data_IF_100399801923
#
_entry.id   IF_100399801923
#
_cell.length_a   1.000
_cell.length_b   1.000
_cell.length_c   1.000
_cell.angle_alpha   90.00
_cell.angle_beta   90.00
_cell.angle_gamma   90.00
#
_symmetry.space_group_name_H-M   'P 1'
#
loop_
_entity.id
_entity.type
_entity.pdbx_description
1 polymer ?
#
# COMPACT_ATOMS: atom_id res chain seq x y z
N UNK A 1 34.65 44.13 -37.67
CA UNK A 1 33.49 44.64 -36.54
C UNK A 1 32.38 43.34 -36.81
N UNK A 2 31.79 43.38 -37.90
CA UNK A 2 30.59 42.30 -38.62
C UNK A 2 30.53 40.69 -37.42
N UNK A 3 31.47 40.18 -37.47
CA UNK A 3 31.95 38.97 -37.23
C UNK A 3 31.90 38.64 -35.44
N UNK A 4 32.08 39.87 -34.59
CA UNK A 4 31.68 39.96 -33.08
C UNK A 4 30.41 39.98 -32.87
N UNK A 5 29.32 40.75 -33.57
CA UNK A 5 28.07 40.92 -33.40
C UNK A 5 27.23 39.60 -33.65
N UNK A 6 27.69 38.46 -34.50
CA UNK A 6 27.10 37.27 -34.76
C UNK A 6 27.38 36.14 -33.86
N UNK A 7 28.80 36.23 -33.11
CA UNK A 7 29.37 35.49 -32.16
C UNK A 7 28.66 35.71 -31.01
N UNK A 8 28.27 37.04 -30.08
CA UNK A 8 27.67 37.62 -29.08
C UNK A 8 26.30 36.87 -29.29
N UNK A 9 24.89 37.02 -30.75
CA UNK A 9 24.14 36.51 -30.44
C UNK A 9 23.93 35.15 -30.34
N UNK A 10 24.80 34.14 -31.26
CA UNK A 10 24.81 32.88 -30.58
C UNK A 10 25.18 32.77 -29.49
N UNK A 11 25.82 33.43 -28.72
CA UNK A 11 25.92 32.96 -27.28
C UNK A 11 24.61 33.41 -26.25
N UNK A 12 24.48 34.23 -26.84
CA UNK A 12 23.18 34.51 -26.08
C UNK A 12 22.06 33.94 -26.42
N UNK A 13 21.59 33.05 -27.55
CA UNK A 13 20.64 32.07 -28.09
C UNK A 13 20.82 31.08 -27.47
N UNK A 14 22.34 30.27 -26.68
CA UNK A 14 23.15 28.94 -26.50
C UNK A 14 22.38 29.62 -24.98
N UNK A 15 22.14 30.40 -23.97
CA UNK A 15 22.03 30.50 -22.68
C UNK A 15 20.02 30.81 -22.88
N UNK A 16 19.70 29.81 -23.64
CA UNK A 16 17.91 29.92 -22.54
C UNK A 16 18.14 29.78 -21.64
N UNK A 17 16.82 29.70 -20.86
CA UNK A 17 16.63 29.61 -19.71
C UNK A 17 17.48 28.56 -18.82
N UNK A 18 18.78 28.44 -18.37
CA UNK A 18 19.08 27.74 -17.79
C UNK A 18 17.78 26.93 -16.59
N UNK A 19 17.51 25.43 -17.20
CA UNK A 19 16.66 25.01 -16.26
C UNK A 19 17.18 24.74 -14.84
N UNK A 20 16.86 25.50 -14.28
CA UNK A 20 17.13 25.44 -12.84
C UNK A 20 17.02 23.89 -12.36
N UNK A 21 18.48 23.16 -12.75
CA UNK A 21 17.87 21.88 -11.80
C UNK A 21 18.06 21.74 -10.84
N UNK A 22 16.60 21.60 -10.35
CA UNK A 22 15.20 21.53 -8.94
C UNK A 22 16.40 20.62 -8.02
N UNK A 23 17.08 21.09 -7.25
CA UNK A 23 18.10 20.11 -6.69
C UNK A 23 17.63 18.80 -6.00
N UNK A 24 18.55 17.97 -6.60
CA UNK A 24 17.99 16.13 -6.74
C UNK A 24 17.94 15.44 -5.64
N UNK A 25 17.62 16.33 -4.62
CA UNK A 25 17.82 15.55 -3.51
C UNK A 25 16.28 16.38 -2.31
N UNK A 26 16.14 17.52 -2.70
CA UNK A 26 14.99 18.36 -1.93
C UNK A 26 14.16 18.35 -3.30
N UNK A 27 12.62 17.56 -3.54
CA UNK A 27 11.55 17.55 -3.87
C UNK A 27 10.65 18.51 -3.04
N UNK A 28 10.77 19.68 -3.50
CA UNK A 28 9.59 20.58 -3.29
C UNK A 28 8.76 20.81 -4.51
N UNK A 29 7.75 20.11 -4.81
CA UNK A 29 6.87 20.30 -5.31
C UNK A 29 7.12 19.78 -6.53
N UNK A 30 6.35 18.73 -7.37
CA UNK A 30 5.98 18.11 -8.76
C UNK A 30 5.24 19.05 -9.20
N UNK A 31 5.22 19.50 -10.69
CA UNK A 31 4.61 20.11 -11.66
C UNK A 31 3.12 20.23 -11.39
N UNK A 32 2.51 18.82 -10.77
CA UNK A 32 1.15 18.45 -10.53
C UNK A 32 0.80 19.21 -9.24
N UNK A 33 0.37 20.61 -9.07
CA UNK A 33 0.31 21.21 -7.81
C UNK A 33 -0.76 21.36 -8.40
N UNK A 34 -2.03 20.81 -8.90
CA UNK A 34 -2.94 21.31 -9.15
C UNK A 34 -4.11 20.67 -7.91
N UNK A 35 -4.71 22.40 -7.05
CA UNK A 35 -5.15 22.15 -6.07
C UNK A 35 -6.95 22.42 -7.08
N UNK A 36 -7.71 21.62 -6.32
CA UNK A 36 -9.14 21.26 -6.98
C UNK A 36 -10.06 21.57 -5.88
N UNK A 37 -11.04 22.36 -5.85
CA UNK A 37 -11.98 23.00 -4.61
C UNK A 37 -12.52 21.38 -3.59
N UNK A 38 -12.72 20.77 -2.65
CA UNK A 38 -13.12 19.96 -2.42
C UNK A 38 -14.19 19.46 -2.40
N UNK A 39 -14.95 18.48 -2.92
CA UNK A 39 -16.36 17.65 -3.07
C UNK A 39 -16.51 17.12 -2.16
N UNK A 40 -17.77 16.95 -2.17
CA UNK A 40 -18.60 16.24 -1.48
C UNK A 40 -18.89 14.73 -1.79
N UNK A 41 -18.29 13.88 -0.81
CA UNK A 41 -19.29 12.60 -1.19
C UNK A 41 -20.45 12.34 -1.50
N UNK A 42 -20.91 11.55 -1.84
CA UNK A 42 -22.19 11.34 -2.16
C UNK A 42 -22.58 9.81 -1.24
N UNK A 43 -23.94 9.44 -1.11
CA UNK A 43 -23.95 8.40 -0.02
C UNK A 43 -24.19 7.13 -1.39
N UNK A 44 -24.31 6.96 -2.75
CA UNK A 44 -24.19 6.26 -3.55
C UNK A 44 -22.70 6.01 -4.00
N UNK A 45 -21.65 7.28 -3.63
CA UNK A 45 -20.52 6.69 -3.59
C UNK A 45 -20.03 5.75 -2.58
N UNK A 46 -20.47 6.10 -1.28
CA UNK A 46 -19.97 4.92 -0.32
C UNK A 46 -20.89 3.67 -0.43
N UNK A 47 -21.49 3.72 -0.91
CA UNK A 47 -22.36 1.91 -1.43
C UNK A 47 -21.69 1.80 -2.88
N UNK A 48 -21.31 2.28 -3.56
CA UNK A 48 -20.07 2.08 -4.85
C UNK A 48 -18.96 0.99 -4.12
N UNK A 49 -18.57 1.71 -3.32
CA UNK A 49 -17.35 1.74 -3.02
C UNK A 49 -17.48 -0.03 -1.87
N UNK A 50 -18.60 -0.59 -1.48
CA UNK A 50 -18.71 -1.40 -0.19
C UNK A 50 -18.94 -2.52 -1.82
N UNK A 51 -19.85 -2.17 -2.41
CA UNK A 51 -20.16 -3.20 -3.74
C UNK A 51 -18.92 -3.49 -4.38
N UNK A 52 -18.32 -2.53 -4.96
CA UNK A 52 -17.22 -2.64 -5.97
C UNK A 52 -16.05 -3.65 -5.31
N UNK A 53 -15.63 -5.05 -5.82
CA UNK A 53 -15.26 -5.88 -5.43
C UNK A 53 -13.77 -6.13 -6.60
N UNK A 54 -12.98 -5.78 -6.60
CA UNK A 54 -11.80 -6.22 -7.38
C UNK A 54 -11.42 -7.84 -7.22
N UNK A 55 -11.54 -8.76 -8.04
CA UNK A 55 -11.75 -10.00 -8.32
C UNK A 55 -10.11 -10.51 -8.46
N UNK A 56 -9.32 -10.97 -7.89
CA UNK A 56 -8.20 -11.80 -8.78
C UNK A 56 -8.08 -13.51 -9.09
N UNK A 57 -7.14 -12.62 -10.69
CA UNK A 57 -7.32 -14.50 -11.18
C UNK A 57 -8.60 -13.95 -12.45
N UNK A 58 -8.08 -14.16 -13.51
CA UNK A 58 -7.12 -15.32 -13.65
C UNK A 58 -6.31 -14.56 -14.24
N UNK A 59 -4.87 -14.56 -14.59
CA UNK A 59 -3.92 -14.32 -14.89
C UNK A 59 -3.58 -13.79 -16.48
N UNK A 60 -2.95 -12.94 -17.16
CA UNK A 60 -2.54 -13.41 -18.55
C UNK A 60 -1.22 -14.74 -18.77
N UNK A 61 -1.50 -14.74 -20.03
CA UNK A 61 -0.51 -15.55 -20.30
C UNK A 61 0.82 -14.75 -21.07
N UNK A 62 2.03 -15.21 -20.85
CA UNK A 62 2.82 -14.73 -21.59
C UNK A 62 4.38 -14.82 -20.57
N UNK A 63 5.49 -14.37 -20.94
CA UNK A 63 6.39 -15.34 -20.73
C UNK A 63 7.05 -14.45 -19.06
N UNK A 64 6.52 -13.13 -19.34
CA UNK A 64 6.61 -12.05 -18.04
C UNK A 64 5.67 -12.45 -16.99
N UNK A 65 4.49 -12.55 -17.33
CA UNK A 65 3.61 -13.28 -16.45
C UNK A 65 3.42 -14.23 -15.75
N UNK A 66 4.17 -15.23 -16.47
CA UNK A 66 4.88 -16.74 -15.93
C UNK A 66 6.15 -16.31 -15.03
N UNK A 67 6.95 -15.50 -15.28
CA UNK A 67 8.24 -15.15 -14.64
C UNK A 67 7.76 -14.78 -13.07
N UNK A 68 6.62 -13.43 -13.28
CA UNK A 68 6.39 -13.35 -12.06
C UNK A 68 5.50 -14.34 -11.44
N UNK A 69 4.77 -15.32 -11.47
CA UNK A 69 3.83 -16.23 -11.12
C UNK A 69 4.96 -16.90 -10.57
N UNK A 70 5.60 -17.48 -10.97
CA UNK A 70 6.84 -18.03 -11.14
C UNK A 70 7.47 -17.72 -9.44
N UNK A 71 8.21 -16.42 -9.55
CA UNK A 71 8.84 -16.12 -8.39
C UNK A 71 8.22 -15.83 -7.08
N UNK A 72 6.26 -15.65 -7.25
CA UNK A 72 5.55 -15.47 -6.24
C UNK A 72 5.32 -16.43 -5.63
N UNK A 73 4.96 -17.62 -6.42
CA UNK A 73 4.98 -18.64 -5.63
C UNK A 73 5.94 -19.60 -5.11
N UNK A 74 7.36 -19.34 -5.55
CA UNK A 74 8.73 -19.73 -5.26
C UNK A 74 8.89 -19.21 -3.53
N UNK A 75 8.30 -17.72 -3.74
CA UNK A 75 8.48 -16.87 -2.25
C UNK A 75 7.64 -17.23 -1.20
N UNK A 76 6.20 -17.54 -1.48
CA UNK A 76 5.33 -17.94 -0.85
C UNK A 76 5.78 -19.35 -0.09
N UNK A 77 5.73 -20.15 -0.99
CA UNK A 77 6.31 -21.97 -0.66
C UNK A 77 7.72 -21.35 0.68
N UNK A 78 8.46 -20.80 0.48
CA UNK A 78 9.70 -20.22 1.41
C UNK A 78 9.02 -19.43 2.57
N UNK A 79 8.40 -19.26 2.12
CA UNK A 79 7.66 -18.03 3.81
C UNK A 79 6.85 -19.19 4.37
N UNK A 80 5.73 -19.76 4.33
CA UNK A 80 4.90 -20.81 4.22
C UNK A 80 5.80 -22.41 5.62
N UNK A 81 6.89 -22.35 4.80
CA UNK A 81 7.88 -23.53 5.23
C UNK A 81 8.75 -22.96 6.33
N UNK A 82 9.03 -21.81 6.36
CA UNK A 82 10.43 -21.07 7.28
C UNK A 82 9.49 -20.53 8.90
N UNK A 83 8.09 -19.70 8.70
CA UNK A 83 7.35 -19.37 9.61
C UNK A 83 7.80 -20.64 10.66
N UNK A 84 8.05 -19.63 12.01
CA UNK A 84 7.28 -18.21 12.35
C UNK A 84 8.84 -17.62 12.09
N UNK A 85 8.74 -16.45 11.45
CA UNK A 85 9.67 -15.03 11.17
C UNK A 85 9.58 -14.26 12.25
N UNK A 86 11.00 -13.71 12.12
CA UNK A 86 11.19 -11.86 13.31
C UNK A 86 10.34 -11.33 11.77
N UNK A 87 9.83 -9.79 12.51
CA UNK A 87 9.70 -8.94 11.88
C UNK A 87 10.95 -8.79 11.33
N UNK A 88 10.71 -7.67 10.03
CA UNK A 88 11.54 -7.41 8.82
C UNK A 88 11.98 -6.13 9.75
N UNK A 89 13.83 -6.04 9.91
CA UNK A 89 14.38 -4.72 10.51
C UNK A 89 14.99 -4.00 9.23
N UNK A 90 15.09 -2.87 8.96
CA UNK A 90 15.53 -2.75 7.65
C UNK A 90 16.44 -1.41 8.10
N UNK A 91 17.60 -1.59 8.33
CA UNK A 91 18.32 -0.20 8.71
C UNK A 91 18.24 1.18 7.60
N UNK A 92 18.52 2.23 8.38
CA UNK A 92 18.28 3.21 7.56
C UNK A 92 19.14 4.34 8.09
N UNK A 93 20.80 3.85 7.88
CA UNK A 93 21.81 4.48 7.91
C UNK A 93 21.85 5.79 9.89
N UNK A 94 21.21 6.99 9.38
CA UNK A 94 21.74 7.65 10.25
C UNK A 94 19.98 8.00 11.19
N UNK A 95 18.91 7.46 10.34
CA UNK A 95 17.69 7.58 10.87
C UNK A 95 17.45 6.47 11.20
N UNK A 96 18.47 5.66 11.95
CA UNK A 96 18.52 4.09 12.69
C UNK A 96 17.50 3.47 11.62
N UNK A 97 16.35 2.75 12.62
CA UNK A 97 16.44 1.54 11.80
C UNK A 97 14.41 1.64 11.57
N UNK A 98 13.93 0.74 10.79
CA UNK A 98 12.29 0.36 10.57
C UNK A 98 12.35 -0.69 10.56
N UNK A 99 11.18 -1.37 11.24
CA UNK A 99 10.47 -2.39 11.58
C UNK A 99 9.26 -2.72 10.39
N UNK A 100 8.95 -4.06 9.87
CA UNK A 100 7.99 -4.63 9.36
C UNK A 100 7.40 -5.74 9.73
N UNK A 101 6.17 -5.68 8.77
CA UNK A 101 5.63 -7.36 8.91
C UNK A 101 5.59 -8.18 10.52
N UNK A 102 5.29 -7.04 11.25
CA UNK A 102 5.19 -7.33 12.83
C UNK A 102 3.55 -7.80 13.13
N UNK A 103 2.53 -7.63 11.86
CA UNK A 103 1.31 -7.61 12.29
C UNK A 103 0.73 -8.57 11.54
N UNK A 104 -0.09 -9.45 12.10
CA UNK A 104 -0.78 -10.32 10.86
C UNK A 104 -1.94 -9.93 9.49
N UNK A 105 -2.42 -8.30 9.65
CA UNK A 105 -2.99 -7.88 8.40
C UNK A 105 -2.76 -8.01 7.40
N UNK A 106 -1.04 -7.60 7.39
CA UNK A 106 -0.30 -7.41 6.40
C UNK A 106 0.24 -9.02 5.50
N UNK A 107 0.22 -9.87 6.46
CA UNK A 107 0.26 -11.58 6.05
C UNK A 107 -1.06 -11.48 5.38
N UNK A 108 -2.26 -11.66 5.93
CA UNK A 108 -3.49 -12.31 5.62
C UNK A 108 -3.50 -11.88 4.48
N UNK A 109 -3.37 -10.10 4.32
CA UNK A 109 -3.90 -9.35 3.04
C UNK A 109 -2.38 -9.91 2.00
N UNK A 110 -1.81 -10.17 2.15
CA UNK A 110 -0.73 -10.25 0.72
C UNK A 110 -0.76 -11.58 0.36
N UNK A 111 -1.16 -12.79 1.61
CA UNK A 111 -1.06 -14.59 1.08
C UNK A 111 -2.50 -14.47 0.76
N UNK A 112 -3.65 -13.72 0.80
CA UNK A 112 -4.61 -14.17 0.33
C UNK A 112 -5.06 -13.87 -1.20
N UNK A 113 -4.16 -12.39 -1.15
CA UNK A 113 -4.28 -11.56 -2.49
C UNK A 113 -3.74 -12.74 -3.76
N UNK A 114 -2.42 -13.48 -2.96
CA UNK A 114 -1.85 -14.21 -3.70
C UNK A 114 -2.25 -15.41 -4.54
N UNK A 115 -3.38 -16.06 -3.76
CA UNK A 115 -3.95 -17.18 -3.27
C UNK A 115 -4.40 -17.76 -5.24
N UNK A 116 -5.01 -16.89 -5.93
CA UNK A 116 -5.50 -17.45 -7.09
C UNK A 116 -3.93 -17.36 -8.06
N UNK A 117 -3.08 -17.18 -7.92
CA UNK A 117 -1.58 -17.26 -8.81
C UNK A 117 -0.64 -18.49 -8.29
N UNK A 118 -1.12 -18.67 -7.11
CA UNK A 118 -0.05 -19.97 -6.71
C UNK A 118 -0.27 -21.11 -7.46
N UNK A 119 0.82 -22.07 -6.94
CA UNK A 119 0.45 -23.58 -7.66
C UNK A 119 -0.42 -24.14 -6.68
N UNK A 120 -1.56 -25.30 -7.52
CA UNK A 120 -2.36 -25.59 -6.30
C UNK A 120 -1.64 -26.04 -4.55
N UNK A 121 -0.94 -26.84 -5.16
CA UNK A 121 0.15 -27.24 -3.70
C UNK A 121 0.85 -26.10 -2.64
N UNK A 122 0.94 -25.17 -3.24
CA UNK A 122 1.20 -24.11 -2.55
C UNK A 122 0.22 -23.14 -2.27
N UNK A 123 -1.04 -22.92 -2.36
CA UNK A 123 -2.55 -22.39 -1.85
C UNK A 123 -2.92 -23.40 -1.53
N UNK A 124 -3.14 -24.49 -1.49
CA UNK A 124 -3.38 -25.76 -0.66
C UNK A 124 -2.27 -25.60 1.35
N UNK A 125 -0.79 -25.23 1.06
CA UNK A 125 -0.46 -25.27 2.21
C UNK A 125 -0.70 -23.87 2.78
N UNK A 126 -0.76 -22.69 1.90
CA UNK A 126 -1.25 -21.05 2.52
C UNK A 126 -2.36 -21.03 3.00
N UNK A 127 -3.53 -22.08 2.54
CA UNK A 127 -4.55 -22.33 3.19
C UNK A 127 -4.85 -22.82 4.36
N UNK A 128 -4.01 -23.56 4.61
CA UNK A 128 -4.34 -24.48 6.07
C UNK A 128 -3.55 -23.50 7.04
N UNK A 129 -1.95 -22.35 6.60
CA UNK A 129 -1.39 -21.90 7.41
C UNK A 129 -2.48 -20.87 7.92
N UNK A 130 -3.38 -19.95 6.86
CA UNK A 130 -4.03 -18.95 7.08
C UNK A 130 -5.21 -19.47 7.90
N UNK A 131 -5.52 -20.46 7.93
CA UNK A 131 -7.03 -20.74 8.88
C UNK A 131 -5.95 -21.15 10.22
N UNK A 132 -4.83 -21.71 10.84
CA UNK A 132 -4.06 -21.95 11.29
C UNK A 132 -4.04 -20.55 12.22
N UNK A 133 -3.50 -19.71 11.60
CA UNK A 133 -2.86 -18.30 11.87
C UNK A 133 -4.36 -17.79 12.53
N UNK A 134 -5.54 -17.94 12.12
CA UNK A 134 -6.25 -16.95 12.09
C UNK A 134 -7.14 -17.33 13.94
N UNK A 135 -6.67 -19.02 13.99
CA UNK A 135 -7.01 -19.21 15.53
C UNK A 135 -6.04 -18.28 16.82
N UNK A 136 -4.52 -18.16 16.20
CA UNK A 136 -3.37 -18.00 17.08
C UNK A 136 -3.50 -16.72 17.03
N UNK A 137 -3.34 -15.42 15.66
CA UNK A 137 -3.44 -14.08 15.91
C UNK A 137 -4.55 -13.56 14.34
N UNK A 138 -5.75 -13.53 14.92
CA UNK A 138 -6.59 -13.05 13.90
C UNK A 138 -6.24 -11.49 13.47
N UNK A 139 -6.05 -11.31 12.07
CA UNK A 139 -5.74 -10.01 11.24
C UNK A 139 -6.26 -8.65 11.76
N UNK A 140 -7.71 -8.77 12.48
CA UNK A 140 -8.03 -8.05 13.21
C UNK A 140 -7.83 -7.40 14.55
N UNK A 141 -6.67 -8.31 15.23
CA UNK A 141 -6.03 -8.41 16.90
C UNK A 141 -5.64 -6.95 16.88
N UNK A 142 -5.60 -6.08 17.99
CA UNK A 142 -4.83 -4.68 18.21
C UNK A 142 -3.37 -5.33 18.14
N UNK A 143 -2.96 -6.59 18.80
CA UNK A 143 -1.82 -6.92 18.68
C UNK A 143 -1.07 -7.86 17.70
N UNK A 144 0.07 -7.69 17.38
CA UNK A 144 0.23 -8.27 16.48
C UNK A 144 1.40 -9.92 16.61
N UNK A 145 2.61 -9.88 16.20
CA UNK A 145 3.44 -10.99 16.60
C UNK A 145 4.53 -10.65 17.50
N UNK A 146 5.28 -11.08 18.61
CA UNK A 146 6.33 -11.34 18.87
C UNK A 146 7.88 -10.27 18.24
N UNK A 147 8.28 -8.98 18.02
CA UNK A 147 9.12 -9.18 17.51
C UNK A 147 11.01 -9.71 17.10
N UNK A 148 10.83 -10.66 18.35
CA UNK A 148 12.00 -11.24 18.50
C UNK A 148 12.03 -13.09 18.14
N UNK A 149 10.56 -13.33 17.93
CA UNK A 149 10.23 -15.21 18.12
C UNK A 149 10.31 -15.02 16.83
N UNK A 150 10.94 -16.55 16.58
CA UNK A 150 11.03 -16.78 15.02
C UNK A 150 12.43 -16.50 14.31
N UNK A 151 12.43 -16.98 13.33
CA UNK A 151 14.13 -16.97 12.06
C UNK A 151 14.26 -15.48 11.58
N UNK A 152 15.22 -15.01 11.55
CA UNK A 152 15.53 -13.62 11.29
C UNK A 152 15.05 -13.79 9.41
N UNK A 153 14.54 -12.89 8.79
CA UNK A 153 14.21 -13.07 7.53
C UNK A 153 15.20 -12.04 7.11
N UNK A 154 15.67 -10.78 7.31
CA UNK A 154 16.56 -10.42 6.76
C UNK A 154 18.07 -11.22 6.41
N UNK A 155 18.44 -10.92 4.99
CA UNK A 155 19.71 -11.05 4.17
C UNK A 155 21.17 -10.76 4.88
N UNK A 156 21.10 -10.33 6.25
CA UNK A 156 22.32 -9.51 6.62
C UNK A 156 21.97 -9.64 8.12
N UNK A 157 22.82 -9.98 9.12
CA UNK A 157 23.00 -10.33 10.44
C UNK A 157 22.41 -8.97 11.11
N UNK A 158 21.01 -8.72 11.75
CA UNK A 158 20.64 -8.14 12.88
C UNK A 158 21.11 -7.93 14.44
N UNK A 159 22.28 -7.30 14.95
CA UNK A 159 22.33 -7.82 16.59
C UNK A 159 21.18 -7.64 17.34
N UNK A 160 20.96 -8.74 17.98
CA UNK A 160 19.77 -8.86 18.96
C UNK A 160 19.73 -7.53 19.73
N UNK A 161 20.67 -6.93 19.89
CA UNK A 161 20.61 -5.40 21.03
C UNK A 161 19.65 -4.57 20.22
N UNK A 162 19.42 -4.56 19.20
CA UNK A 162 19.30 -3.36 18.10
C UNK A 162 17.86 -3.79 17.61
N UNK A 163 17.28 -5.06 18.08
CA UNK A 163 16.08 -5.32 16.93
C UNK A 163 14.96 -4.91 18.14
N UNK A 164 14.10 -4.49 18.04
CA UNK A 164 12.63 -4.08 18.29
C UNK A 164 12.12 -4.94 19.14
N UNK A 165 11.94 -4.57 20.62
CA UNK A 165 11.22 -5.95 21.47
C UNK A 165 9.85 -5.41 21.37
N UNK A 166 8.87 -6.38 22.31
CA UNK A 166 7.54 -6.65 22.58
C UNK A 166 7.17 -7.25 21.01
N UNK A 167 5.59 -6.46 20.80
CA UNK A 167 4.70 -7.16 20.10
C UNK A 167 4.46 -5.83 19.23
N UNK A 168 4.11 -6.68 17.73
CA UNK A 168 3.84 -5.46 16.95
C UNK A 168 2.38 -5.03 16.91
N UNK A 169 1.78 -4.04 16.48
CA UNK A 169 0.49 -3.46 16.86
C UNK A 169 -0.02 -2.82 15.52
N UNK A 170 -1.54 -3.29 15.24
CA UNK A 170 -2.20 -2.46 14.09
C UNK A 170 -2.21 -1.07 14.06
N UNK A 171 -1.84 -0.47 12.69
CA UNK A 171 -1.36 0.74 12.76
C UNK A 171 -3.07 1.56 12.76
N UNK A 172 -3.89 0.47 12.14
CA UNK A 172 -5.22 1.13 11.65
C UNK A 172 -6.37 0.07 11.92
N UNK A 173 -7.69 0.08 11.20
CA UNK A 173 -8.62 -0.80 10.81
C UNK A 173 -8.19 -1.94 9.93
N UNK A 174 -7.22 -1.59 9.20
CA UNK A 174 -6.77 -2.74 7.97
C UNK A 174 -6.76 -4.06 7.82
N UNK A 175 -6.74 -4.66 8.96
CA UNK A 175 -6.93 -5.91 9.46
C UNK A 175 -8.03 -6.72 9.53
N UNK A 176 -9.39 -5.80 9.06
CA UNK A 176 -10.56 -6.48 9.22
C UNK A 176 -10.94 -6.94 7.31
N UNK A 177 -10.29 -5.14 6.60
CA UNK A 177 -10.55 -5.54 5.36
C UNK A 177 -9.59 -6.74 5.17
N UNK A 178 -8.03 -7.28 5.52
CA UNK A 178 -7.28 -8.51 5.67
C UNK A 178 -8.05 -9.60 5.74
N UNK A 179 -8.95 -9.55 6.67
CA UNK A 179 -9.65 -10.91 7.20
C UNK A 179 -10.76 -10.93 6.47
N UNK A 180 -11.78 -9.86 5.65
CA UNK A 180 -12.51 -9.92 4.86
C UNK A 180 -12.18 -10.55 3.12
N UNK A 181 -10.95 -10.43 2.91
CA UNK A 181 -10.20 -10.74 2.00
C UNK A 181 -9.50 -12.05 1.85
N UNK A 182 -9.50 -12.45 2.87
CA UNK A 182 -9.27 -13.59 3.45
C UNK A 182 -10.52 -14.60 3.07
N UNK A 183 -11.65 -14.32 3.60
CA UNK A 183 -12.83 -14.97 3.96
C UNK A 183 -13.50 -15.23 2.72
N UNK A 184 -13.10 -14.31 1.66
CA UNK A 184 -13.49 -14.55 0.08
C UNK A 184 -12.89 -15.27 -0.69
N UNK A 185 -11.53 -15.32 -0.54
CA UNK A 185 -10.54 -16.31 -1.48
C UNK A 185 -10.00 -16.90 -1.00
N UNK A 186 -10.42 -18.01 0.50
CA UNK A 186 -10.28 -19.28 0.94
C UNK A 186 -12.42 -19.62 1.01
N UNK A 187 -12.52 -19.25 0.48
CA UNK A 187 -13.70 -19.51 0.61
C UNK A 187 -14.56 -20.04 1.79
N UNK A 188 -14.06 -19.52 3.03
CA UNK A 188 -14.24 -19.91 4.82
C UNK A 188 -15.55 -19.21 4.53
N UNK A 189 -17.13 -19.88 4.15
CA UNK A 189 -18.11 -19.60 4.63
C UNK A 189 -18.84 -19.26 5.92
N UNK A 190 -17.77 -20.08 6.85
CA UNK A 190 -18.09 -19.57 8.47
C UNK A 190 -17.52 -18.61 8.83
N UNK A 191 -16.43 -18.39 9.00
CA UNK A 191 -15.06 -17.55 9.96
C UNK A 191 -16.02 -15.95 9.73
N UNK A 192 -16.65 -15.49 8.86
CA UNK A 192 -17.60 -14.37 8.70
C UNK A 192 -18.41 -14.22 9.75
N UNK A 193 -20.05 -15.17 10.51
CA UNK A 193 -20.45 -15.45 11.35
C UNK A 193 -19.69 -15.39 12.52
N UNK A 194 -18.93 -16.02 12.50
CA UNK A 194 -17.75 -16.35 13.76
C UNK A 194 -16.89 -15.50 14.37
N UNK A 195 -16.56 -14.64 13.85
CA UNK A 195 -15.87 -13.54 14.16
C UNK A 195 -16.21 -12.76 14.38
N UNK A 196 -17.61 -12.47 13.21
CA UNK A 196 -18.12 -10.72 13.32
C UNK A 196 -18.48 -10.22 14.84
N UNK A 197 -18.74 -10.95 15.74
CA UNK A 197 -18.93 -10.00 17.15
C UNK A 197 -17.35 -9.61 17.63
N UNK A 198 -16.47 -9.88 17.55
CA UNK A 198 -15.14 -9.58 17.72
C UNK A 198 -14.22 -8.74 16.90
N UNK A 199 -14.90 -8.70 15.36
CA UNK A 199 -14.82 -7.51 14.75
C UNK A 199 -15.59 -6.22 14.83
N UNK A 200 -16.63 -6.47 15.30
CA UNK A 200 -17.29 -5.21 15.49
C UNK A 200 -16.93 -4.48 16.84
N UNK A 201 -16.58 -5.08 17.87
CA UNK A 201 -15.88 -4.85 19.04
C UNK A 201 -14.62 -4.05 18.84
N UNK A 202 -14.06 -4.62 17.74
CA UNK A 202 -12.32 -4.15 17.69
C UNK A 202 -12.81 -2.57 16.67
N UNK A 203 -14.17 -2.44 15.86
CA UNK A 203 -14.25 -1.33 15.06
C UNK A 203 -15.34 -0.40 16.03
N UNK A 204 -16.18 -0.60 17.05
CA UNK A 204 -16.80 0.33 18.10
C UNK A 204 -16.00 1.66 17.87
N UNK A 205 -14.75 1.86 18.17
CA UNK A 205 -14.14 3.30 19.03
C UNK A 205 -14.19 3.76 17.32
N UNK A 206 -13.98 3.30 16.21
CA UNK A 206 -13.44 4.50 14.98
C UNK A 206 -14.97 4.28 14.45
N UNK A 207 -16.22 3.70 15.06
CA UNK A 207 -17.94 3.90 14.45
C UNK A 207 -18.48 5.41 15.46
N UNK A 208 -17.93 4.89 16.78
CA UNK A 208 -18.70 5.60 18.15
C UNK A 208 -18.13 7.06 18.03
N UNK A 209 -16.36 7.33 17.13
CA UNK A 209 -15.78 8.38 17.47
C UNK A 209 -15.76 9.27 16.70
N UNK A 210 -15.35 10.33 16.99
CA UNK A 210 -15.15 11.80 15.83
C UNK A 210 -13.82 11.08 15.22
N UNK A 211 -13.76 11.58 14.12
CA UNK A 211 -12.62 11.27 13.38
C UNK A 211 -11.74 12.33 13.06
N UNK A 212 -10.73 12.45 13.27
CA UNK A 212 -9.73 14.15 13.04
C UNK A 212 -8.97 13.75 11.83
N UNK A 213 -8.94 14.63 10.86
CA UNK A 213 -8.08 14.58 9.58
C UNK A 213 -8.80 15.50 9.00
N UNK A 214 -7.62 17.09 8.56
CA UNK A 214 -7.44 18.06 8.05
C UNK A 214 -7.09 17.89 6.92
N UNK A 215 -7.61 17.19 5.25
CA UNK A 215 -7.12 16.98 4.21
C UNK A 215 -6.07 17.93 3.35
N UNK A 216 -6.17 19.39 3.79
CA UNK A 216 -5.41 19.97 3.24
C UNK A 216 -4.18 20.50 4.00
N UNK A 217 -4.11 19.85 5.59
CA UNK A 217 -2.92 20.03 6.66
C UNK A 217 -1.71 19.56 6.31
N UNK A 218 -0.28 19.70 6.46
CA UNK A 218 0.66 19.18 6.13
C UNK A 218 0.52 18.43 7.72
N UNK A 219 0.22 16.33 7.39
CA UNK A 219 0.24 15.72 8.07
C UNK A 219 1.89 15.27 8.64
N UNK A 220 2.51 14.72 9.10
CA UNK A 220 3.91 14.40 10.11
C UNK A 220 3.89 12.90 10.48
N UNK A 221 2.77 12.28 10.78
CA UNK A 221 2.91 11.10 11.75
C UNK A 221 2.05 9.72 10.93
N UNK A 222 1.98 9.48 9.23
CA UNK A 222 1.46 8.54 8.40
C UNK A 222 0.19 8.64 8.54
N UNK A 223 -0.78 9.66 9.08
CA UNK A 223 -2.27 9.78 8.93
C UNK A 223 -3.21 9.65 7.84
N UNK A 224 -2.66 9.79 6.88
CA UNK A 224 -3.17 9.45 5.44
C UNK A 224 -3.22 7.94 5.48
N UNK A 225 -1.82 6.83 5.76
CA UNK A 225 -1.72 5.98 5.63
C UNK A 225 -3.24 5.35 6.60
N UNK A 226 -2.75 5.76 7.75
CA UNK A 226 -4.19 5.28 8.76
C UNK A 226 -5.58 5.84 8.08
N UNK A 227 -5.69 6.52 7.24
CA UNK A 227 -7.06 6.75 6.80
C UNK A 227 -7.23 5.93 5.93
N UNK A 228 -6.47 5.51 5.16
CA UNK A 228 -6.41 4.08 3.83
C UNK A 228 -7.27 3.24 4.76
N UNK A 229 -6.15 2.63 6.34
CA UNK A 229 -6.57 1.08 6.77
C UNK A 229 -7.84 1.45 7.51
N UNK A 230 -8.07 2.59 7.96
CA UNK A 230 -9.51 2.82 8.60
C UNK A 230 -10.80 2.72 7.79
N UNK A 231 -10.38 3.62 6.19
CA UNK A 231 -11.77 3.75 5.36
C UNK A 231 -11.60 1.78 4.73
N UNK A 232 -10.30 1.07 4.52
CA UNK A 232 -10.38 -0.33 4.06
C UNK A 232 -11.17 -1.33 5.81
N UNK A 233 -11.11 -0.87 6.36
CA UNK A 233 -11.35 -1.69 7.72
C UNK A 233 -13.17 -1.71 8.01
N UNK A 234 -13.77 -0.25 7.50
CA UNK A 234 -15.17 0.02 7.88
C UNK A 234 -16.07 -0.98 6.08
N UNK A 235 -14.89 -0.74 5.28
CA UNK A 235 -15.53 -1.59 4.09
C UNK A 235 -15.25 -2.93 4.25
N UNK A 236 -14.43 -3.73 4.89
CA UNK A 236 -14.34 -5.04 5.06
C UNK A 236 -15.30 -5.46 6.17
N UNK A 237 -15.55 -4.53 7.10
CA UNK A 237 -16.80 -4.61 8.17
C UNK A 237 -18.09 -4.79 7.23
N UNK A 238 -18.39 -3.41 6.46
CA UNK A 238 -19.43 -3.89 5.55
C UNK A 238 -20.01 -5.35 5.21
N UNK A 239 -18.62 -5.72 4.70
CA UNK A 239 -18.79 -7.02 3.79
C UNK A 239 -18.69 -8.35 4.40
N UNK A 240 -18.02 -7.90 5.62
CA UNK A 240 -18.22 -9.18 6.40
C UNK A 240 -19.77 -9.63 6.96
N UNK A 241 -20.83 -8.69 7.16
CA UNK A 241 -21.78 -8.57 7.79
C UNK A 241 -22.69 -9.06 6.63
N UNK A 242 -22.57 -8.63 5.32
CA UNK A 242 -22.95 -9.44 4.29
C UNK A 242 -22.72 -10.82 4.01
N UNK A 243 -21.68 -10.89 4.39
CA UNK A 243 -21.30 -12.70 4.27
C UNK A 243 -21.87 -13.68 5.21
N UNK A 244 -21.86 -12.89 6.42
CA UNK A 244 -22.75 -13.48 7.48
C UNK A 244 -24.49 -13.18 7.53
N UNK A 245 -24.69 -12.74 6.50
CA UNK A 245 -26.24 -12.55 5.95
C UNK A 245 -27.18 -11.71 6.68
N UNK A 246 -26.31 -10.59 7.31
CA UNK A 246 -26.94 -8.94 7.30
C UNK A 246 -26.65 -8.10 6.78
N UNK A 247 -27.57 -7.09 6.79
CA UNK A 247 -28.01 -5.84 5.88
C UNK A 247 -26.96 -5.21 6.04
N UNK A 248 -26.92 -3.96 5.57
CA UNK A 248 -26.29 -2.80 5.18
C UNK A 248 -26.36 -2.12 6.51
N UNK A 249 -25.58 -1.97 7.63
CA UNK A 249 -25.18 -1.06 8.60
C UNK A 249 -25.45 0.60 8.27
N UNK A 250 -26.72 1.17 8.45
CA UNK A 250 -26.57 2.79 7.79
C UNK A 250 -25.40 3.37 8.41
N UNK A 251 -24.91 3.15 9.74
CA UNK A 251 -23.74 3.92 10.75
C UNK A 251 -22.48 3.78 9.88
N UNK A 252 -22.64 2.41 9.94
CA UNK A 252 -21.13 1.66 8.76
C UNK A 252 -21.09 2.62 7.72
N UNK A 253 -22.20 2.94 6.57
CA UNK A 253 -22.24 3.55 5.54
C UNK A 253 -21.83 5.20 5.46
N UNK A 254 -22.64 5.66 6.54
CA UNK A 254 -22.20 7.19 6.66
C UNK A 254 -20.85 7.26 7.28
N UNK A 255 -20.11 6.92 7.89
CA UNK A 255 -18.44 6.10 8.39
C UNK A 255 -17.47 6.39 6.82
N UNK A 256 -18.37 5.30 6.14
CA UNK A 256 -17.20 5.11 4.95
C UNK A 256 -17.42 6.54 3.91
N UNK A 257 -19.03 6.67 3.69
CA UNK A 257 -18.67 8.30 3.32
C UNK A 257 -18.23 9.54 4.05
N UNK A 258 -18.24 9.66 5.38
CA UNK A 258 -16.99 10.63 5.93
C UNK A 258 -15.79 10.45 5.39
N UNK A 259 -15.17 9.24 5.93
CA UNK A 259 -13.73 8.85 5.79
C UNK A 259 -13.37 9.14 4.26
N UNK A 260 -13.97 7.97 3.00
CA UNK A 260 -14.29 8.82 1.69
C UNK A 260 -13.71 9.78 1.61
N UNK A 261 -15.07 11.48 1.65
CA UNK A 261 -14.74 12.24 1.51
C UNK A 261 -13.55 12.99 2.02
N UNK A 262 -12.89 12.78 3.52
CA UNK A 262 -11.63 12.80 3.65
C UNK A 262 -10.40 12.77 2.35
N UNK A 263 -10.55 11.15 2.48
CA UNK A 263 -9.89 10.65 1.45
C UNK A 263 -9.64 11.21 -0.35
N UNK A 264 -10.27 11.46 -0.66
CA UNK A 264 -10.62 12.02 -2.00
C UNK A 264 -10.17 13.50 -1.93
N UNK A 265 -10.80 14.30 -0.67
CA UNK A 265 -9.95 15.51 -0.12
C UNK A 265 -9.00 15.55 -0.50
N UNK A 266 -7.86 14.92 0.07
CA UNK A 266 -6.55 14.53 0.03
C UNK A 266 -5.85 14.92 -1.25
N UNK A 267 -6.50 14.29 -2.11
CA UNK A 267 -5.70 14.51 -3.39
C UNK A 267 -6.00 15.57 -4.40
N UNK A 268 -7.74 16.06 -3.52
CA UNK A 268 -8.02 17.71 -4.38
C UNK A 268 -7.07 18.94 -3.58
N UNK A 269 -7.22 19.00 -2.34
CA UNK A 269 -6.45 19.61 -1.86
C UNK A 269 -5.15 19.98 -1.61
N UNK A 270 -4.84 18.80 -1.24
CA UNK A 270 -2.95 18.66 -0.70
C UNK A 270 -2.00 18.32 -2.03
N UNK A 271 -1.28 19.52 -2.30
CA UNK A 271 -0.38 19.09 -3.50
C UNK A 271 0.80 17.93 -2.55
N UNK A 272 0.95 17.91 -1.33
CA UNK A 272 2.44 17.57 -1.05
C UNK A 272 2.22 15.90 -0.80
N UNK A 273 2.85 15.20 -1.68
CA UNK A 273 2.86 14.01 -1.96
C UNK A 273 3.25 13.00 -1.02
N UNK A 274 4.64 13.80 -0.32
CA UNK A 274 5.65 13.40 0.32
C UNK A 274 5.08 13.86 2.08
N UNK A 275 4.89 12.87 2.67
CA UNK A 275 4.64 12.94 4.46
C UNK A 275 5.88 12.92 5.06
N UNK A 276 6.56 13.87 6.27
CA UNK A 276 7.07 13.35 7.11
C UNK A 276 6.91 12.37 8.25
N UNK A 277 7.56 11.69 8.96
CA UNK A 277 7.28 9.80 9.06
C UNK A 277 7.91 10.37 10.29
N UNK A 278 7.71 9.29 11.52
CA UNK A 278 8.33 8.79 12.86
C UNK A 278 8.42 6.97 12.63
N UNK A 279 8.49 6.60 11.53
CA UNK A 279 8.35 4.96 11.23
C UNK A 279 10.01 5.01 11.91
N UNK A 280 11.17 5.71 11.65
CA UNK A 280 11.75 5.31 11.73
C UNK A 280 12.92 5.96 13.43
N UNK A 281 13.59 4.67 13.90
CA UNK A 281 14.04 4.88 15.55
C UNK A 281 14.30 6.43 15.53
N UNK A 282 15.32 6.83 14.69
CA UNK A 282 15.83 8.32 15.45
C UNK A 282 15.07 9.28 14.82
N UNK A 283 13.66 9.42 13.65
CA UNK A 283 12.98 10.27 12.75
C UNK A 283 13.98 11.39 12.30
N UNK A 284 14.76 10.88 11.85
CA UNK A 284 15.79 12.14 10.95
C UNK A 284 15.63 11.41 9.15
N UNK A 285 15.23 12.81 8.64
CA UNK A 285 15.18 12.74 7.27
C UNK A 285 13.68 11.88 6.55
N UNK A 286 13.00 11.23 7.17
CA UNK A 286 12.03 10.39 7.35
C UNK A 286 10.69 11.23 6.08
N UNK A 287 10.41 10.43 5.07
CA UNK A 287 9.33 10.49 4.36
C UNK A 287 8.94 9.33 3.77
N UNK A 288 7.65 9.48 3.40
CA UNK A 288 6.56 8.74 3.31
C UNK A 288 5.72 8.70 2.48
N UNK A 289 5.37 8.03 1.50
CA UNK A 289 4.03 7.92 0.59
C UNK A 289 2.84 7.75 1.31
N UNK A 290 2.84 8.34 2.43
CA UNK A 290 1.40 7.75 3.24
C UNK A 290 0.44 7.67 2.76
N UNK A 291 -0.01 8.67 1.93
CA UNK A 291 -1.14 8.76 1.12
C UNK A 291 -1.72 7.33 0.29
N UNK A 292 -0.13 6.55 0.10
CA UNK A 292 -0.71 5.50 -0.86
C UNK A 292 -0.20 4.11 -0.75
N UNK A 293 0.21 4.13 1.21
CA UNK A 293 0.40 2.98 1.96
C UNK A 293 -1.04 2.67 2.10
N UNK A 294 -1.49 1.25 2.97
CA UNK A 294 -2.60 0.71 3.24
C UNK A 294 -3.94 0.72 2.22
N UNK A 295 -3.62 1.34 0.73
CA UNK A 295 -4.13 2.01 0.23
C UNK A 295 -4.66 0.42 -0.65
N UNK A 296 -6.14 0.00 -0.45
CA UNK A 296 -6.79 -1.27 -1.32
C UNK A 296 -7.47 -0.96 -2.70
N UNK A 297 -7.24 -1.95 -3.10
CA UNK A 297 -7.73 -1.85 -4.78
C UNK A 297 -9.11 -0.35 -4.58
N UNK A 298 -10.13 -0.82 -4.36
CA UNK A 298 -11.28 -0.54 -4.57
C UNK A 298 -11.37 0.84 -3.83
N UNK A 299 -10.38 1.43 -2.84
CA UNK A 299 -10.62 2.63 -2.32
C UNK A 299 -9.56 3.75 -3.67
N UNK A 300 -8.32 3.09 -4.05
CA UNK A 300 -8.20 3.28 -5.03
C UNK A 300 -8.44 3.79 -6.24
N UNK A 301 -9.44 2.63 -6.62
CA UNK A 301 -10.48 2.56 -7.89
C UNK A 301 -11.32 4.18 -7.64
N UNK A 302 -11.69 4.57 -6.60
CA UNK A 302 -12.77 5.33 -6.39
C UNK A 302 -12.07 6.94 -5.88
N UNK A 303 -11.02 6.96 -5.63
CA UNK A 303 -9.89 7.92 -5.13
C UNK A 303 -9.72 8.56 -6.77
N UNK A 304 -9.32 7.47 -7.20
CA UNK A 304 -9.03 8.09 -9.32
C UNK A 304 -10.68 8.85 -9.79
N UNK A 305 -11.40 7.63 -10.10
CA UNK A 305 -12.66 8.58 -10.25
C UNK A 305 -12.82 10.32 -9.42
N UNK A 306 -13.33 9.67 -8.32
CA UNK A 306 -13.87 10.80 -7.53
C UNK A 306 -12.33 12.18 -7.29
N UNK A 307 -11.50 11.98 -7.60
CA UNK A 307 -10.41 13.27 -7.64
C UNK A 307 -10.51 13.95 -8.94
N UNK A 308 -11.26 13.95 -10.15
CA UNK A 308 -10.81 14.47 -11.34
C UNK A 308 -10.05 14.84 -11.94
N UNK A 309 -9.15 13.44 -11.57
CA UNK A 309 -7.69 13.23 -12.64
C UNK A 309 -6.38 13.99 -11.51
N UNK A 310 -6.92 14.53 -10.39
CA UNK A 310 -5.69 14.92 -9.36
C UNK A 310 -4.77 13.99 -8.76
N UNK A 311 -5.42 12.94 -8.49
CA UNK A 311 -4.74 11.53 -8.30
C UNK A 311 -3.79 11.33 -9.16
N UNK A 312 -4.25 10.83 -10.28
CA UNK A 312 -3.68 10.40 -11.93
C UNK A 312 -2.18 10.93 -11.54
N UNK A 313 -2.66 12.63 -11.89
CA UNK A 313 -1.38 13.29 -12.23
C UNK A 313 -0.10 13.18 -11.21
N UNK A 314 -0.59 13.80 -9.72
CA UNK A 314 0.42 13.34 -8.58
C UNK A 314 0.96 11.70 -8.76
N UNK A 315 0.65 10.80 -9.11
CA UNK A 315 1.15 9.50 -9.17
C UNK A 315 1.96 9.14 -10.15
N UNK A 316 1.35 9.91 -11.18
CA UNK A 316 2.15 9.95 -12.14
C UNK A 316 3.91 10.58 -12.68
N UNK A 317 3.37 11.94 -11.92
CA UNK A 317 4.37 13.07 -12.28
C UNK A 317 5.93 11.84 -10.88
N UNK A 318 4.98 12.12 -9.63
CA UNK A 318 6.22 11.28 -9.16
C UNK A 318 6.84 9.81 -9.30
N UNK A 319 5.80 9.60 -9.67
CA UNK A 319 6.84 7.86 -10.89
C UNK A 319 7.64 8.74 -11.73
N UNK A 320 7.47 9.12 -12.70
CA UNK A 320 8.26 9.93 -13.59
C UNK A 320 9.61 10.00 -13.26
N UNK A 321 9.39 11.51 -11.79
CA UNK A 321 10.24 11.86 -11.23
C UNK A 321 11.75 10.73 -10.95
N UNK A 322 11.00 9.40 -10.55
CA UNK A 322 11.93 8.67 -9.49
C UNK A 322 11.85 7.05 -10.34
N UNK A 323 12.00 7.08 -11.45
CA UNK A 323 11.92 6.06 -12.25
C UNK A 323 12.68 4.35 -11.78
N UNK A 324 13.36 4.45 -10.36
CA UNK A 324 14.27 3.40 -9.36
C UNK A 324 13.11 3.46 -8.71
N UNK A 325 11.62 3.71 -8.37
CA UNK A 325 10.96 3.67 -7.57
C UNK A 325 10.77 1.80 -7.17
N UNK A 326 10.61 0.94 -8.24
CA UNK A 326 10.57 0.08 -7.76
C UNK A 326 11.18 -1.44 -7.35
N UNK A 327 12.63 -0.52 -7.60
CA UNK A 327 13.74 -1.31 -7.06
C UNK A 327 14.24 -1.73 -5.69
N UNK A 328 14.05 -3.09 -5.61
CA UNK A 328 14.15 -3.27 -3.94
C UNK A 328 15.83 -3.21 -3.88
N UNK A 329 16.46 -2.25 -2.67
CA UNK A 329 17.67 -2.16 -2.30
C UNK A 329 18.25 -1.11 -2.89
N UNK A 330 17.52 0.24 -3.86
CA UNK A 330 18.21 1.19 -4.61
C UNK A 330 18.40 2.25 -4.01
N UNK A 331 19.03 2.92 -3.78
CA UNK A 331 19.61 4.63 -3.51
C UNK A 331 17.91 5.23 -2.99
N UNK A 332 18.47 5.96 -1.58
CA UNK A 332 17.19 6.99 -1.37
C UNK A 332 16.74 7.88 -2.32
N UNK A 333 15.38 7.54 -2.87
CA UNK A 333 14.47 8.16 -4.04
C UNK A 333 13.99 9.75 -3.08
N UNK A 334 13.91 9.77 -2.18
CA UNK A 334 12.86 10.93 -1.31
C UNK A 334 13.71 10.83 0.42
N UNK A 335 14.03 12.22 0.87
CA UNK A 335 14.13 11.75 2.37
C UNK A 335 15.78 12.26 2.87
N UNK A 336 16.66 12.36 1.81
CA UNK A 336 17.95 12.67 1.83
C UNK A 336 18.66 11.45 2.76
N UNK A 337 19.47 12.06 3.25
CA UNK A 337 20.75 11.47 3.57
C UNK A 337 20.59 9.85 4.50
N UNK A 338 19.26 8.94 4.03
CA UNK A 338 19.38 7.58 3.90
C UNK A 338 19.82 7.08 3.02
N UNK A 339 20.73 5.85 3.24
CA UNK A 339 21.24 4.98 1.50
C UNK A 339 20.00 4.28 0.88
N UNK A 340 19.26 3.84 1.70
CA UNK A 340 18.13 2.95 1.04
C UNK A 340 16.76 3.65 1.11
N UNK A 341 15.69 3.17 -0.18
CA UNK A 341 14.62 3.08 -0.04
C UNK A 341 13.93 2.37 0.98
N UNK A 342 13.05 2.75 1.49
CA UNK A 342 11.96 1.69 2.76
C UNK A 342 11.03 0.80 1.74
N UNK A 343 11.33 -0.23 2.04
CA UNK A 343 10.07 -1.48 1.18
C UNK A 343 8.23 -0.65 0.89
N UNK A 344 8.42 0.11 1.71
CA UNK A 344 7.17 0.86 1.55
C UNK A 344 6.35 1.45 0.16
N UNK A 345 7.86 2.48 0.07
CA UNK A 345 7.88 3.00 -1.35
C UNK A 345 7.52 2.30 -2.15
N UNK A 346 7.83 0.85 -2.67
CA UNK A 346 7.68 0.09 -4.10
C UNK A 346 6.25 -0.40 -3.82
N UNK A 347 5.48 -0.51 -2.69
CA UNK A 347 4.64 -1.06 -2.77
C UNK A 347 3.43 -0.04 -2.98
N UNK A 348 3.90 1.30 -2.28
CA UNK A 348 2.59 2.15 -1.99
C UNK A 348 2.45 2.72 -3.54
N UNK A 349 3.25 2.84 -4.27
CA UNK A 349 3.73 3.10 -5.66
C UNK A 349 3.51 2.42 -6.57
N UNK A 350 3.06 1.18 -6.38
CA UNK A 350 2.68 -0.11 -6.72
C UNK A 350 1.07 -0.24 -7.02
N UNK A 351 0.60 0.45 -5.78
CA UNK A 351 -0.65 0.08 -5.91
C UNK A 351 -1.62 1.17 -6.59
N UNK A 352 -0.78 2.57 -6.21
CA UNK A 352 -1.42 3.81 -7.25
C UNK A 352 -1.41 3.82 -8.21
N UNK A 353 0.04 3.00 -9.13
CA UNK A 353 0.26 2.91 -10.58
C UNK A 353 -0.67 1.89 -10.81
N UNK A 354 -1.42 0.60 -10.33
CA UNK A 354 -2.47 -0.06 -10.46
C UNK A 354 -3.05 0.24 -10.70
N UNK A 355 -3.66 1.19 -9.19
CA UNK A 355 -5.54 1.26 -9.24
C UNK A 355 -5.63 3.10 -9.79
N UNK A 356 -4.52 3.83 -9.77
CA UNK A 356 -4.97 5.85 -9.70
C UNK A 356 -4.36 6.00 -11.20
N UNK A 357 -3.47 5.52 -11.47
CA UNK A 357 -2.85 6.12 -12.92
C UNK A 357 -2.94 5.06 -13.76
N UNK A 358 -3.70 3.95 -13.55
CA UNK A 358 -4.02 2.88 -14.52
C UNK A 358 -2.97 2.80 -15.92
N UNK A 359 -1.67 2.31 -15.68
CA UNK A 359 -0.62 2.23 -16.69
C UNK A 359 -0.64 0.90 -17.70
N UNK A 360 -0.48 1.12 -18.90
CA UNK A 360 -0.84 -0.12 -19.56
C UNK A 360 -0.26 -1.78 -19.29
N UNK A 361 -0.95 -2.56 -19.14
CA UNK A 361 -1.12 -3.60 -18.41
C UNK A 361 0.64 -4.72 -18.62
N UNK A 362 0.84 -4.56 -19.71
CA UNK A 362 2.40 -4.99 -20.24
C UNK A 362 3.68 -4.28 -19.65
N UNK A 363 3.46 -3.11 -18.88
CA UNK A 363 4.07 -2.50 -17.63
C UNK A 363 4.64 -3.19 -16.24
N UNK A 364 3.29 -3.49 -15.87
CA UNK A 364 3.34 -3.99 -14.49
C UNK A 364 4.29 -5.23 -14.09
N UNK A 365 4.34 -6.15 -14.82
CA UNK A 365 5.24 -7.21 -14.38
C UNK A 365 6.86 -6.65 -14.82
N UNK A 366 7.22 -6.11 -15.38
CA UNK A 366 8.53 -5.31 -15.88
C UNK A 366 8.64 -4.23 -14.02
N UNK A 367 8.04 -4.21 -13.36
CA UNK A 367 8.19 -3.95 -12.10
C UNK A 367 8.52 -4.12 -10.74
N UNK A 368 8.73 -5.78 -11.76
CA UNK A 368 8.87 -6.84 -10.11
C UNK A 368 10.34 -7.53 -10.19
N UNK A 369 11.18 -6.66 -9.40
CA UNK A 369 12.39 -7.18 -8.91
C UNK A 369 12.45 -7.92 -8.25
N UNK A 370 13.23 -8.19 -6.79
CA UNK A 370 13.50 -9.06 -5.92
C UNK A 370 13.42 -8.69 -4.48
N UNK A 371 12.65 -9.62 -3.57
CA UNK A 371 12.04 -9.20 -2.10
C UNK A 371 13.23 -8.54 -1.50
N UNK A 372 13.00 -7.92 -0.35
CA UNK A 372 13.83 -7.14 0.69
C UNK A 372 14.03 -8.11 1.50
N UNK A 373 13.31 -9.24 1.59
CA UNK A 373 13.51 -10.15 2.75
C UNK A 373 12.88 -11.32 2.78
N UNK A 374 13.23 -12.65 2.81
CA UNK A 374 12.68 -13.65 3.29
C UNK A 374 11.02 -13.26 3.99
N UNK A 375 9.76 -14.28 3.30
CA UNK A 375 8.45 -13.92 3.20
C UNK A 375 8.57 -12.34 3.27
N UNK A 376 8.79 -11.18 2.48
CA UNK A 376 8.62 -9.83 2.26
C UNK A 376 6.73 -9.96 1.70
N UNK A 377 6.19 -8.94 2.15
CA UNK A 377 4.85 -9.12 1.93
C UNK A 377 4.29 -8.27 1.00
N UNK A 378 5.12 -7.13 0.57
CA UNK A 378 4.95 -5.96 -0.49
C UNK A 378 5.60 -6.80 -1.73
N UNK A 379 6.23 -7.55 -1.44
CA UNK A 379 7.22 -8.25 -2.79
C UNK A 379 5.76 -9.31 -3.48
N UNK A 380 5.23 -9.69 -2.07
CA UNK A 380 3.83 -10.82 -2.42
C UNK A 380 2.92 -10.36 -3.33
N UNK A 381 2.22 -8.43 -2.74
CA UNK A 381 0.87 -7.95 -3.00
C UNK A 381 1.73 -7.52 -4.68
N UNK A 382 2.92 -7.05 -4.51
CA UNK A 382 3.51 -6.33 -5.92
C UNK A 382 2.90 -7.15 -6.65
N UNK A 383 4.13 -8.45 -6.61
CA UNK A 383 3.98 -9.73 -7.93
C UNK A 383 2.00 -10.05 -8.21
N UNK A 384 1.27 -9.78 -6.99
CA UNK A 384 -0.32 -10.15 -7.48
C UNK A 384 -0.66 -9.14 -8.19
N UNK A 385 -0.88 -8.18 -7.69
CA UNK A 385 -0.97 -6.54 -8.65
C UNK A 385 -0.92 -6.42 -9.83
N UNK A 386 0.53 -7.13 -10.48
CA UNK A 386 0.89 -6.90 -11.87
C UNK A 386 0.56 -8.35 -12.37
N UNK A 387 -0.36 -9.56 -11.59
CA UNK A 387 -0.40 -10.68 -12.51
C UNK A 387 -1.92 -10.33 -12.60
N UNK A 388 -2.50 -9.25 -11.76
CA UNK A 388 -4.16 -9.01 -11.38
C UNK A 388 -4.11 -7.99 -13.38
N UNK A 389 -3.44 -7.27 -12.91
CA UNK A 389 -3.02 -5.92 -14.36
C UNK A 389 -2.92 -6.27 -14.99
N UNK A 390 -2.22 -7.34 -15.68
CA UNK A 390 -1.48 -7.65 -16.95
C UNK A 390 -2.81 -8.70 -17.71
N UNK A 391 -3.76 -9.16 -16.96
CA UNK A 391 -4.52 -9.85 -17.43
C UNK A 391 -5.53 -8.53 -17.88
N UNK A 392 -5.58 -7.27 -18.00
CA UNK A 392 -6.47 -6.46 -18.19
C UNK A 392 -8.07 -5.96 -17.42
N UNK A 393 -7.75 -7.28 -16.19
CA UNK A 393 -8.86 -6.92 -15.09
C UNK A 393 -8.77 -5.86 -14.59
N UNK A 394 -10.14 -4.74 -14.90
CA UNK A 394 -10.38 -4.14 -14.10
C UNK A 394 -11.36 -3.71 -12.98
N UNK A 395 -12.27 -4.72 -13.20
CA UNK A 395 -13.17 -4.88 -12.27
C UNK A 395 -14.11 -6.10 -12.35
N UNK A 396 -14.88 -6.84 -11.56
CA UNK A 396 -15.75 -7.49 -12.18
C UNK A 396 -17.35 -6.99 -11.48
N UNK A 397 -18.07 -7.12 -12.77
CA UNK A 397 -19.23 -6.16 -12.34
C UNK A 397 -20.16 -6.89 -11.08
N UNK A 398 -21.09 -6.38 -11.29
CA UNK A 398 -21.65 -6.64 -9.88
C UNK A 398 -22.21 -8.06 -8.82
#
# INVERSE_FOLDING_TARGET
MMRLRAMVLALLAACGPAAVAAGQNIVAESAADRILPPRDVAADDARRLVDRVVEFGPRAAGPEADRTAAKLDAHVAEFVAGFPWKAFHVTLGISGYETYFNHPDEMFYALSAALPYLKPETAAAVRKFLAGQLLACPPYAPDGFDNTAGRPREAYDVPEGIRVKGRGKAASAFGVYAFWSYCRRTGDKEAPARHLPAVRRRMAPLLDGTYSFEPAARHTNDEAERLNGDLAGLVGLARLARMAGQEDDPAVLDKIRELLGLRVNLERTNPAILEPTRAATKQLHNVRLARYADLVPEVALEVAVLSDGAARDRVQAFREARNAWHLAFTERLVGGENYVSPPHMGRAMMAAACFIEDLPPEQYPTFIDVPWCKGDFYFIEKCAYALLRSAGNREAGP
#
